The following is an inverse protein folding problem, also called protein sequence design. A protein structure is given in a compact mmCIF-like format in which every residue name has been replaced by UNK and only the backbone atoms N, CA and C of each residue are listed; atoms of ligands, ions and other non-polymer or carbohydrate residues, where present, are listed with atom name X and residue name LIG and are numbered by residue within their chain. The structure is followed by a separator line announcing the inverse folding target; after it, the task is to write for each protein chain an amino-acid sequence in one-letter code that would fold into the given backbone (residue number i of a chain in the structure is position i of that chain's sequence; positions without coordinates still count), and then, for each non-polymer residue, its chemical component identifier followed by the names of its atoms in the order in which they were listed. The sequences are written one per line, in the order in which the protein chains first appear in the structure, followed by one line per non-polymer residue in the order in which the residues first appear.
data_IF_401011129225
#
_entry.id   IF_401011129225
#
_cell.length_a   1.000
_cell.length_b   1.000
_cell.length_c   1.000
_cell.angle_alpha   90.00
_cell.angle_beta   90.00
_cell.angle_gamma   90.00
#
_symmetry.space_group_name_H-M   'P 1'
#
loop_
_entity.id
_entity.type
_entity.pdbx_description
1 polymer ?
#
# COMPACT_ATOMS: atom_id res chain seq x y z
N UNK A 1 -8.47 -28.67 34.77
CA UNK A 1 -8.03 -28.21 33.50
C UNK A 1 -8.08 -26.70 33.07
N UNK A 2 -7.44 -25.96 33.56
CA UNK A 2 -7.37 -24.26 33.56
C UNK A 2 -7.13 -23.73 31.99
N UNK A 3 -8.05 -23.15 31.51
CA UNK A 3 -7.84 -22.88 30.18
C UNK A 3 -6.59 -21.60 30.40
N UNK A 4 -5.44 -21.44 29.65
CA UNK A 4 -4.57 -20.73 29.91
C UNK A 4 -5.41 -19.40 28.62
N UNK A 5 -5.60 -18.15 29.13
CA UNK A 5 -5.85 -16.89 28.36
C UNK A 5 -4.73 -16.85 27.30
N UNK A 6 -5.17 -16.51 26.01
CA UNK A 6 -4.25 -15.93 25.29
C UNK A 6 -3.87 -14.48 25.39
N UNK A 7 -2.99 -13.82 25.42
CA UNK A 7 -2.47 -12.53 25.69
C UNK A 7 -2.87 -11.89 24.25
N UNK A 8 -4.22 -10.55 24.25
CA UNK A 8 -3.94 -10.27 22.87
C UNK A 8 -2.91 -9.55 22.88
N UNK A 9 -2.49 -9.06 21.23
CA UNK A 9 -1.78 -9.17 20.61
C UNK A 9 -1.73 -7.76 21.00
N UNK A 10 -0.33 -6.70 21.49
CA UNK A 10 0.08 -5.41 21.58
C UNK A 10 -0.47 -4.82 20.62
N UNK A 11 -1.34 -3.72 20.88
CA UNK A 11 -1.13 -3.12 19.48
C UNK A 11 -0.66 -2.15 19.60
N UNK A 12 0.38 -1.67 18.83
CA UNK A 12 1.36 -0.86 18.57
C UNK A 12 0.72 0.91 18.41
N UNK A 13 0.92 1.76 18.96
CA UNK A 13 0.73 3.00 18.53
C UNK A 13 0.92 3.64 17.52
N UNK A 14 0.48 3.35 16.47
CA UNK A 14 0.67 3.52 15.27
C UNK A 14 0.28 4.72 15.28
N UNK A 15 0.63 6.12 15.03
CA UNK A 15 0.25 7.33 14.97
C UNK A 15 0.49 7.41 13.81
N UNK A 16 -0.76 8.01 12.97
CA UNK A 16 -0.33 8.03 11.55
C UNK A 16 -0.50 10.00 11.22
N UNK A 17 0.00 10.77 10.64
CA UNK A 17 -0.30 11.91 9.79
C UNK A 17 -1.49 12.49 9.17
N UNK A 18 -2.44 12.68 9.29
CA UNK A 18 -3.52 13.03 8.30
C UNK A 18 -2.95 14.54 7.34
N UNK A 19 -2.33 15.47 8.21
CA UNK A 19 -2.16 16.69 7.30
C UNK A 19 -3.43 17.63 7.34
N UNK A 20 -3.92 17.73 8.09
CA UNK A 20 -5.20 18.09 8.48
C UNK A 20 -5.37 18.80 10.03
N UNK A 21 -4.17 19.09 10.54
CA UNK A 21 -4.03 19.67 12.02
C UNK A 21 -5.46 19.43 13.07
N UNK A 22 -5.84 19.95 13.76
CA UNK A 22 -6.80 19.89 14.59
C UNK A 22 -7.86 19.46 14.33
N UNK A 23 -8.82 18.71 14.01
CA UNK A 23 -9.95 18.07 13.91
C UNK A 23 -11.20 18.49 14.75
N UNK A 24 -11.69 19.81 14.59
CA UNK A 24 -12.93 20.23 15.38
C UNK A 24 -14.02 19.31 15.35
N UNK A 25 -14.33 18.56 13.82
CA UNK A 25 -15.49 18.13 13.58
C UNK A 25 -15.56 16.81 13.55
N UNK A 26 -15.93 15.92 12.49
CA UNK A 26 -15.97 14.67 12.41
C UNK A 26 -14.85 14.21 12.13
N UNK A 27 -14.03 13.50 12.61
CA UNK A 27 -12.78 12.67 12.40
C UNK A 27 -13.05 11.90 10.94
N UNK A 28 -14.28 10.71 10.96
CA UNK A 28 -13.53 9.87 9.56
C UNK A 28 -13.83 10.58 8.24
N UNK A 29 -14.92 11.66 8.60
CA UNK A 29 -14.90 12.62 7.31
C UNK A 29 -13.40 13.10 6.67
N UNK A 30 -12.71 13.27 7.68
CA UNK A 30 -11.23 14.58 7.76
C UNK A 30 -10.40 13.27 7.56
N UNK A 31 -10.64 12.02 7.56
CA UNK A 31 -9.79 10.40 7.29
C UNK A 31 -9.81 10.33 6.22
N UNK A 32 -11.39 10.20 5.60
CA UNK A 32 -11.64 10.00 4.00
C UNK A 32 -11.33 10.64 3.31
N UNK A 33 -10.99 11.93 3.28
CA UNK A 33 -10.53 12.86 2.78
C UNK A 33 -9.08 13.26 2.85
N UNK A 34 -8.09 12.89 3.56
CA UNK A 34 -7.52 13.08 3.24
C UNK A 34 -6.03 12.24 3.08
N UNK A 35 -4.93 12.50 2.81
CA UNK A 35 -3.72 11.75 2.04
C UNK A 35 -3.71 10.60 2.07
N UNK A 36 -4.21 9.84 3.07
CA UNK A 36 -3.71 8.53 3.85
C UNK A 36 -4.84 7.66 2.82
N UNK A 37 -6.34 8.15 2.38
CA UNK A 37 -7.33 7.46 1.73
C UNK A 37 -7.33 7.87 0.67
N UNK A 38 -6.13 8.23 -0.23
CA UNK A 38 -5.76 8.70 -1.64
C UNK A 38 -6.33 7.44 -2.47
N UNK A 39 -6.99 7.33 -4.25
CA UNK A 39 -7.18 6.44 -4.87
C UNK A 39 -5.74 6.37 -5.56
N UNK A 40 -5.38 4.93 -5.18
CA UNK A 40 -4.28 4.66 -6.33
C UNK A 40 -4.32 3.95 -7.56
N UNK A 41 -3.83 4.43 -8.36
CA UNK A 41 -3.86 4.04 -9.83
C UNK A 41 -3.10 3.29 -10.24
N UNK A 42 -2.92 2.33 -10.49
CA UNK A 42 -2.21 0.84 -11.37
C UNK A 42 -2.01 1.40 -11.92
N UNK A 43 -0.59 1.21 -12.53
CA UNK A 43 -0.27 1.46 -14.16
C UNK A 43 -0.94 -0.04 -14.77
N UNK A 44 -1.27 0.70 -15.68
CA UNK A 44 -1.80 -1.14 -17.18
C UNK A 44 -0.92 -1.60 -17.75
N UNK A 45 -1.14 -2.89 -17.72
CA UNK A 45 0.22 -3.90 -18.42
C UNK A 45 -0.14 -3.90 -19.62
N UNK A 46 -1.24 -3.78 -20.82
CA UNK A 46 -1.14 -3.63 -21.66
C UNK A 46 -2.27 -1.93 -21.95
N UNK A 47 -2.15 -1.39 -23.66
CA UNK A 47 -2.85 -0.21 -24.04
C UNK A 47 -2.41 0.77 -23.23
N UNK A 48 -3.25 1.73 -22.67
CA UNK A 48 -2.77 3.43 -22.46
C UNK A 48 -2.13 3.71 -20.86
N UNK A 49 -1.26 3.86 -21.31
CA UNK A 49 -0.24 4.27 -20.58
C UNK A 49 0.48 3.33 -19.61
N UNK A 50 0.79 1.97 -21.01
CA UNK A 50 1.22 0.88 -20.34
C UNK A 50 2.77 0.85 -20.66
N UNK A 51 3.03 1.58 -21.72
CA UNK A 51 4.23 1.68 -22.16
C UNK A 51 5.37 1.61 -21.18
N UNK A 52 6.78 1.33 -21.02
CA UNK A 52 7.83 1.22 -20.21
C UNK A 52 9.05 1.16 -21.21
N UNK A 53 9.60 2.47 -20.75
CA UNK A 53 11.03 3.17 -21.03
C UNK A 53 12.17 1.40 -21.23
N UNK A 54 12.02 0.86 -20.48
CA UNK A 54 12.68 -0.15 -19.69
C UNK A 54 12.17 -0.93 -18.76
N UNK A 55 12.34 -2.03 -19.91
CA UNK A 55 11.37 -3.43 -19.08
C UNK A 55 12.41 -3.70 -17.53
N UNK A 56 11.98 -4.38 -16.60
CA UNK A 56 12.55 -4.96 -15.32
C UNK A 56 13.71 -5.70 -15.47
N UNK A 57 13.39 -6.76 -16.66
CA UNK A 57 14.46 -7.82 -16.87
C UNK A 57 15.02 -7.72 -18.45
N UNK A 58 15.18 -6.64 -18.92
CA UNK A 58 15.79 -6.13 -20.08
C UNK A 58 17.85 -6.26 -20.18
N UNK A 59 18.26 -7.11 -19.58
CA UNK A 59 19.69 -8.06 -19.35
C UNK A 59 19.62 -9.66 -19.03
N UNK A 60 18.45 -10.21 -18.85
CA UNK A 60 18.42 -11.49 -18.66
C UNK A 60 18.45 -12.59 -19.97
N UNK A 61 19.72 -12.60 -20.36
CA UNK A 61 20.20 -13.21 -21.98
C UNK A 61 19.13 -14.38 -21.70
N UNK A 62 18.30 -13.96 -22.77
CA UNK A 62 17.67 -15.15 -23.45
C UNK A 62 18.45 -16.51 -23.43
N UNK A 63 19.27 -16.75 -23.72
CA UNK A 63 20.43 -17.77 -24.10
C UNK A 63 20.85 -19.09 -23.42
N UNK A 64 19.91 -18.34 -22.22
CA UNK A 64 20.07 -19.63 -21.14
C UNK A 64 19.10 -21.28 -21.35
N UNK A 65 17.50 -20.72 -22.19
CA UNK A 65 16.79 -21.49 -22.53
C UNK A 65 16.30 -22.31 -23.52
N UNK A 66 17.71 -22.49 -24.48
CA UNK A 66 18.07 -22.96 -25.92
C UNK A 66 19.01 -23.65 -25.42
N UNK A 67 18.85 -25.32 -24.68
CA UNK A 67 19.87 -26.17 -24.61
C UNK A 67 18.82 -27.25 -25.28
#
# INVERSE_FOLDING_TARGET
MSKQKKPLAKVGNNETELGRGQIKGNFLAALVTSKVYKMQVVKAKKGKGSYQRKTKNLRRESYLMAA
#
